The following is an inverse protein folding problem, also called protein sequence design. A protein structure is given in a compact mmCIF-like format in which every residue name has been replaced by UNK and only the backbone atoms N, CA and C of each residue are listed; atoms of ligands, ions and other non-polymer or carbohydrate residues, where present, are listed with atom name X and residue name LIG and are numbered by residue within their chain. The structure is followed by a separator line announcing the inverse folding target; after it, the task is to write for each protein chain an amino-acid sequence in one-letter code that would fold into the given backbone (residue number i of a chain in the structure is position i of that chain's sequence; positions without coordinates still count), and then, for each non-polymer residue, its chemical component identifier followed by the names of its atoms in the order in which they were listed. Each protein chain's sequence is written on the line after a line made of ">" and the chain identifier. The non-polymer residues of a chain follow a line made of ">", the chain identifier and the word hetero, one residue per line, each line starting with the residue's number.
data_IF_468722307513
#
_entry.id   IF_468722307513
#
_cell.length_a   1.000
_cell.length_b   1.000
_cell.length_c   1.000
_cell.angle_alpha   90.00
_cell.angle_beta   90.00
_cell.angle_gamma   90.00
#
_symmetry.space_group_name_H-M   'P 1'
#
loop_
_entity.id
_entity.type
_entity.pdbx_description
1 polymer ?
#
# COMPACT_ATOMS: atom_id res chain seq x y z
N UNK A 1 16.00 9.72 3.65
CA UNK A 1 14.48 10.58 3.48
C UNK A 1 13.41 9.69 3.72
N UNK A 2 13.13 10.74 4.67
CA UNK A 2 11.74 10.50 5.34
C UNK A 2 10.72 9.99 4.57
N UNK A 3 10.14 8.57 4.56
CA UNK A 3 8.99 8.78 3.99
C UNK A 3 7.70 9.39 4.68
N UNK A 4 6.51 9.96 4.54
CA UNK A 4 5.89 10.65 5.09
C UNK A 4 4.62 9.59 5.08
N UNK A 5 3.96 8.89 6.20
CA UNK A 5 2.80 8.09 5.52
C UNK A 5 1.97 9.18 5.28
N UNK A 6 0.57 8.92 4.17
CA UNK A 6 -0.30 10.26 4.19
C UNK A 6 -1.08 9.54 4.15
N UNK A 7 -1.64 8.31 3.68
CA UNK A 7 -3.26 7.78 3.62
C UNK A 7 -3.06 6.72 2.92
N UNK A 8 -3.59 6.05 3.62
CA UNK A 8 -4.50 4.75 3.08
C UNK A 8 -5.64 4.30 3.14
N UNK A 9 -5.67 3.43 1.33
CA UNK A 9 -7.24 3.07 0.94
C UNK A 9 -7.13 1.70 0.57
N UNK A 10 -8.64 1.25 0.54
CA UNK A 10 -8.58 0.23 0.15
C UNK A 10 -8.39 0.14 -1.26
N UNK A 11 -7.38 -1.18 -1.48
CA UNK A 11 -7.49 -1.43 -3.06
C UNK A 11 -8.67 -2.41 -4.02
N UNK A 12 -9.36 -2.26 -4.88
CA UNK A 12 -10.31 -3.35 -5.01
C UNK A 12 -9.94 -2.87 -6.54
N UNK A 13 -9.02 -4.14 -7.11
CA UNK A 13 -8.60 -4.93 -8.51
C UNK A 13 -9.32 -4.38 -9.31
N UNK A 14 -10.12 -3.45 -10.03
CA UNK A 14 -11.19 -3.31 -11.20
C UNK A 14 -10.50 -3.75 -12.34
N UNK A 15 -8.86 -3.84 -12.61
CA UNK A 15 -8.57 -3.95 -13.65
C UNK A 15 -7.97 -5.29 -14.07
N UNK A 16 -7.94 -6.39 -12.82
CA UNK A 16 -7.57 -7.36 -13.29
C UNK A 16 -6.18 -7.75 -12.89
N UNK A 17 -5.58 -6.75 -12.98
CA UNK A 17 -3.93 -6.87 -12.26
C UNK A 17 -3.64 -7.02 -10.91
N UNK A 18 -4.08 -8.77 -10.91
CA UNK A 18 -3.90 -8.85 -9.51
C UNK A 18 -2.44 -8.55 -9.02
N UNK A 19 -2.31 -7.44 -7.66
CA UNK A 19 -1.29 -6.69 -7.48
C UNK A 19 -0.94 -7.41 -6.01
N UNK A 20 0.33 -7.58 -5.48
CA UNK A 20 1.09 -8.44 -4.77
C UNK A 20 1.19 -7.82 -3.51
N UNK A 21 1.16 -8.20 -2.02
CA UNK A 21 1.31 -7.44 -1.39
C UNK A 21 3.00 -7.11 -0.98
N UNK A 22 3.61 -5.88 -1.08
CA UNK A 22 4.97 -6.32 -0.83
C UNK A 22 5.55 -6.35 0.54
N UNK A 23 4.74 -6.64 1.54
CA UNK A 23 5.08 -7.09 2.99
C UNK A 23 5.14 -8.78 2.58
N UNK A 24 4.22 -9.71 2.35
CA UNK A 24 4.22 -11.16 2.43
C UNK A 24 3.62 -12.00 0.76
N UNK A 25 3.97 -10.92 -0.10
CA UNK A 25 3.44 -11.27 -1.69
C UNK A 25 1.79 -12.03 -1.30
N UNK A 26 1.33 -12.05 -1.10
CA UNK A 26 -0.29 -12.31 -0.66
C UNK A 26 -1.15 -11.40 -1.95
N UNK A 27 -2.33 -11.42 -1.98
CA UNK A 27 -3.32 -10.32 -2.80
C UNK A 27 -2.98 -9.23 -2.14
N UNK A 28 -2.47 -7.80 -2.25
CA UNK A 28 -3.00 -6.81 -1.88
C UNK A 28 -4.42 -6.43 -1.72
N UNK A 29 -5.04 -6.04 -1.03
CA UNK A 29 -6.21 -5.31 -0.88
C UNK A 29 -6.47 -4.02 -0.28
N UNK A 30 -5.05 -3.31 -0.49
CA UNK A 30 -5.21 -1.87 0.26
C UNK A 30 -3.87 -1.42 -0.43
N UNK A 31 -3.78 -0.04 -0.65
CA UNK A 31 -2.93 0.96 -1.33
C UNK A 31 -2.33 1.97 0.20
N UNK A 32 -1.02 2.09 0.24
CA UNK A 32 -0.57 3.05 1.31
C UNK A 32 -0.19 3.73 0.15
N UNK A 33 -0.25 5.27 0.66
CA UNK A 33 0.56 6.36 -0.15
C UNK A 33 1.00 7.47 0.87
N UNK A 34 2.56 7.21 0.57
CA UNK A 34 3.55 7.88 1.14
C UNK A 34 3.81 9.40 0.09
N UNK A 35 3.91 10.13 0.68
CA UNK A 35 4.70 11.69 0.28
C UNK A 35 5.99 11.58 0.56
N UNK A 36 6.80 12.03 -0.30
CA UNK A 36 8.13 12.26 -0.30
C UNK A 36 8.58 13.81 -0.90
N UNK A 37 9.19 14.29 -0.66
CA UNK A 37 9.99 15.22 -1.50
C UNK A 37 10.22 15.27 -2.63
N UNK A 38 8.84 15.74 -3.48
CA UNK A 38 8.90 15.97 -4.68
C UNK A 38 8.28 14.63 -5.17
N UNK A 39 7.61 13.90 -4.74
CA UNK A 39 7.37 12.54 -5.47
C UNK A 39 6.45 11.60 -4.68
N UNK A 40 5.42 10.87 -4.57
CA UNK A 40 4.53 10.29 -3.97
C UNK A 40 4.59 8.62 -4.41
N UNK A 41 4.98 7.77 -3.38
CA UNK A 41 5.21 6.34 -2.97
C UNK A 41 4.05 5.47 -2.98
N UNK A 42 3.74 4.72 -4.08
CA UNK A 42 2.33 4.00 -3.57
C UNK A 42 2.73 2.44 -3.13
N UNK A 43 2.20 2.23 -2.05
CA UNK A 43 3.50 0.43 -1.49
C UNK A 43 1.33 -0.17 -1.51
N UNK A 44 1.81 -1.41 -2.02
CA UNK A 44 0.74 -1.94 -2.09
C UNK A 44 0.27 -3.51 -0.96
N UNK A 45 -0.58 -3.05 0.05
CA UNK A 45 -0.52 -4.20 1.32
C UNK A 45 -1.67 -4.89 1.19
N UNK A 46 -1.45 -6.29 1.86
CA UNK A 46 -2.71 -6.94 1.81
C UNK A 46 -3.08 -6.55 3.82
N UNK A 47 -4.60 -7.00 4.01
CA UNK A 47 -5.58 -6.15 5.27
C UNK A 47 -4.85 -6.29 6.00
N UNK A 48 -3.82 -7.63 6.40
CA UNK A 48 -3.20 -8.25 7.39
C UNK A 48 -1.76 -7.18 7.95
N UNK A 49 -1.06 -7.41 6.30
CA UNK A 49 0.11 -6.47 6.82
C UNK A 49 -0.78 -5.01 6.62
N UNK A 50 -1.25 -4.35 6.47
CA UNK A 50 -1.81 -2.97 6.32
C UNK A 50 -1.91 -2.76 7.46
N UNK A 51 -2.75 -3.76 8.47
CA UNK A 51 -3.39 -3.51 9.72
C UNK A 51 -1.96 -3.56 10.95
N UNK A 52 -0.83 -3.94 10.39
CA UNK A 52 0.46 -4.13 11.37
C UNK A 52 1.22 -3.11 11.11
N UNK A 53 1.15 -2.45 9.60
CA UNK A 53 2.69 -1.48 9.09
C UNK A 53 1.70 0.22 9.70
N UNK A 54 0.58 0.19 9.73
CA UNK A 54 -0.37 1.29 10.30
C UNK A 54 -0.82 1.53 11.65
N UNK A 55 -0.06 0.20 12.60
CA UNK A 55 -0.55 0.32 14.07
C UNK A 55 0.56 1.44 15.02
#
# INVERSE_FOLDING_TARGET
>A
MEKNFSSIRAFVDVSGKTTHCVSCGNTATQEAIFAVEGATIIEKYCDSCAKKEMK
#
